data_IF_895724694163
#
_entry.id   IF_895724694163
#
_cell.length_a   1.000
_cell.length_b   1.000
_cell.length_c   1.000
_cell.angle_alpha   90.00
_cell.angle_beta   90.00
_cell.angle_gamma   90.00
#
_symmetry.space_group_name_H-M   'P 1'
#
loop_
_entity.id
_entity.type
_entity.pdbx_description
1 polymer ?
#
# COMPACT_ATOMS: atom_id res chain seq x y z
N UNK A 1 -28.97 -19.38 13.97
CA UNK A 1 -28.55 -19.24 12.89
C UNK A 1 -27.29 -18.03 13.47
N UNK A 2 -25.88 -18.77 13.76
CA UNK A 2 -24.84 -17.69 13.43
C UNK A 2 -24.45 -16.73 12.73
N UNK A 3 -24.25 -15.31 12.40
CA UNK A 3 -23.59 -14.68 11.90
C UNK A 3 -23.15 -13.74 12.76
N UNK A 4 -21.57 -13.47 13.10
CA UNK A 4 -20.00 -13.77 12.41
C UNK A 4 -18.97 -12.81 12.70
N UNK A 5 -18.33 -12.83 13.75
CA UNK A 5 -17.02 -12.80 14.47
C UNK A 5 -17.14 -11.28 14.05
N UNK A 6 -16.63 -10.50 15.60
CA UNK A 6 -16.27 -9.56 15.86
C UNK A 6 -14.43 -9.76 15.73
N UNK A 7 -14.44 -8.94 14.60
CA UNK A 7 -12.23 -9.34 14.65
C UNK A 7 -11.78 -8.57 15.24
N UNK A 8 -12.14 -9.32 16.85
CA UNK A 8 -10.90 -8.91 17.70
C UNK A 8 -9.35 -9.17 17.34
N UNK A 9 -8.90 -8.04 16.57
CA UNK A 9 -7.28 -7.75 16.07
C UNK A 9 -6.69 -8.10 17.66
N UNK A 10 -6.61 -9.50 17.48
CA UNK A 10 -5.38 -9.81 18.47
C UNK A 10 -4.16 -10.09 17.63
N UNK A 11 -2.78 -10.07 18.58
CA UNK A 11 -1.75 -10.63 17.37
C UNK A 11 -0.80 -8.91 16.92
N UNK A 12 -0.21 -8.11 17.57
CA UNK A 12 0.04 -6.79 16.68
C UNK A 12 1.19 -7.22 16.08
N UNK A 13 1.90 -8.46 15.98
CA UNK A 13 2.46 -8.70 14.59
C UNK A 13 2.42 -9.28 13.72
N UNK A 14 0.70 -10.09 13.49
CA UNK A 14 0.13 -10.64 12.57
C UNK A 14 -0.71 -9.44 11.94
N UNK A 15 -0.97 -8.55 12.41
CA UNK A 15 -2.09 -7.65 12.05
C UNK A 15 -0.80 -6.48 10.79
N UNK A 16 0.52 -6.71 11.48
CA UNK A 16 1.49 -5.94 10.84
C UNK A 16 1.39 -6.49 9.30
N UNK A 17 1.95 -8.27 9.25
CA UNK A 17 1.81 -8.81 7.94
C UNK A 17 0.51 -8.84 6.98
N UNK A 18 -0.71 -9.10 7.84
CA UNK A 18 -2.17 -8.31 6.88
C UNK A 18 -2.05 -6.89 6.45
N UNK A 19 -1.29 -5.93 6.94
CA UNK A 19 -1.44 -4.64 6.78
C UNK A 19 -0.51 -4.64 5.26
N UNK A 20 0.52 -4.96 5.42
CA UNK A 20 1.47 -5.20 4.42
C UNK A 20 0.71 -6.01 2.78
N UNK A 21 0.20 -7.14 3.44
CA UNK A 21 -0.82 -7.62 2.47
C UNK A 21 -1.46 -6.98 1.41
N UNK A 22 -2.03 -6.53 2.22
CA UNK A 22 -3.64 -5.53 2.10
C UNK A 22 -2.50 -4.10 1.34
N UNK A 23 -1.61 -3.78 1.37
CA UNK A 23 -0.95 -3.00 0.56
C UNK A 23 -0.56 -2.87 -0.75
N UNK A 24 0.06 -4.33 -0.28
CA UNK A 24 0.46 -4.48 -1.55
C UNK A 24 -0.25 -5.12 -2.86
N UNK A 25 -1.50 -5.77 -2.42
CA UNK A 25 -2.92 -5.87 -3.23
C UNK A 25 -3.29 -4.50 -4.08
N UNK A 26 -3.42 -3.32 -3.00
CA UNK A 26 -3.49 -2.45 -3.56
C UNK A 26 -2.91 -1.37 -4.82
N UNK A 27 -1.44 -1.45 -4.14
CA UNK A 27 -0.99 -1.11 -5.23
C UNK A 27 -0.71 -1.88 -6.75
N UNK A 28 -0.33 -3.29 -5.85
CA UNK A 28 -0.62 -4.17 -7.49
C UNK A 28 -1.58 -3.30 -8.49
N UNK A 29 -3.21 -3.28 -7.98
CA UNK A 29 -4.01 -2.91 -8.72
C UNK A 29 -3.94 -1.69 -9.01
N UNK A 30 -3.06 -0.37 -8.43
CA UNK A 30 -3.01 0.78 -8.86
C UNK A 30 -2.08 1.06 -9.98
N UNK A 31 -0.97 0.28 -10.10
CA UNK A 31 0.19 0.10 -10.98
C UNK A 31 -0.78 -1.23 -12.21
N UNK A 32 -1.47 -1.65 -11.82
CA UNK A 32 -1.92 -2.56 -13.19
C UNK A 32 -3.06 -0.96 -14.00
N UNK A 33 -3.64 -0.92 -13.13
CA UNK A 33 -4.12 0.79 -14.09
C UNK A 33 -3.31 1.68 -14.72
N UNK A 34 -2.15 2.06 -13.97
CA UNK A 34 -1.36 2.85 -14.19
C UNK A 34 -0.49 2.20 -15.22
N UNK A 35 -0.48 0.97 -15.49
CA UNK A 35 0.25 0.07 -17.10
C UNK A 35 1.95 0.60 -16.27
N UNK A 36 1.60 0.45 -14.84
CA UNK A 36 3.37 0.14 -14.35
C UNK A 36 4.52 -0.49 -14.40
N UNK A 37 5.10 -0.42 -14.64
CA UNK A 37 6.19 -1.95 -14.68
C UNK A 37 6.63 -2.92 -13.49
N UNK A 38 6.05 -3.86 -13.33
CA UNK A 38 6.22 -4.49 -12.25
C UNK A 38 7.18 -4.65 -11.14
N UNK A 39 8.75 -3.85 -11.59
CA UNK A 39 9.58 -3.33 -10.60
C UNK A 39 8.91 -2.23 -9.77
N UNK A 40 7.98 -1.40 -10.71
CA UNK A 40 7.12 -0.37 -9.52
C UNK A 40 6.71 -0.22 -8.80
N UNK A 41 5.74 -1.66 -8.66
CA UNK A 41 5.25 -2.11 -7.31
C UNK A 41 6.15 -2.77 -6.37
N UNK A 42 6.87 -3.21 -6.39
CA UNK A 42 8.25 -3.82 -5.71
C UNK A 42 8.74 -2.43 -4.70
N UNK A 43 8.92 -1.53 -5.55
CA UNK A 43 9.81 0.22 -4.98
C UNK A 43 8.91 0.80 -4.14
N UNK A 44 7.28 0.79 -4.52
CA UNK A 44 6.34 1.27 -4.19
C UNK A 44 6.12 0.30 -2.74
N UNK A 45 6.05 -1.00 -2.65
CA UNK A 45 6.05 -1.53 -1.50
C UNK A 45 6.89 -1.43 -0.65
N UNK A 46 8.70 -1.35 -0.73
CA UNK A 46 9.50 -0.50 0.01
C UNK A 46 9.53 0.46 0.54
N UNK A 47 8.37 1.46 -0.15
CA UNK A 47 8.54 2.95 0.37
C UNK A 47 7.44 2.65 1.44
N UNK A 48 6.60 1.94 1.10
CA UNK A 48 5.23 1.32 2.14
C UNK A 48 6.10 1.24 3.60
N UNK A 49 6.64 -0.05 3.57
CA UNK A 49 7.58 -0.98 4.56
C UNK A 49 8.67 0.41 5.57
N UNK A 50 9.38 1.38 4.47
CA UNK A 50 9.72 2.51 5.31
C UNK A 50 8.95 2.99 6.06
N UNK A 51 7.88 3.77 5.46
CA UNK A 51 6.80 4.34 5.81
C UNK A 51 6.13 3.93 7.43
N UNK A 52 5.98 2.65 6.79
CA UNK A 52 5.52 1.38 8.41
C UNK A 52 6.62 1.61 9.73
N UNK A 53 8.07 1.56 9.36
CA UNK A 53 9.15 1.58 10.62
C UNK A 53 9.41 2.74 11.04
N UNK A 54 9.04 4.22 9.91
CA UNK A 54 9.47 5.33 10.45
C UNK A 54 8.06 5.87 10.75
N UNK A 55 6.73 5.17 11.26
CA UNK A 55 5.74 5.19 11.80
C UNK A 55 4.79 6.47 11.31
N UNK A 56 4.95 6.52 9.95
CA UNK A 56 4.37 7.46 9.07
C UNK A 56 3.23 7.46 8.67
N UNK A 57 2.50 6.03 8.58
CA UNK A 57 1.16 5.39 8.86
C UNK A 57 0.17 5.85 9.87
N UNK A 58 1.11 6.19 10.83
CA UNK A 58 -0.10 6.20 12.49
C UNK A 58 -1.12 7.48 12.29
N UNK A 59 -2.17 7.56 12.14
CA UNK A 59 -3.28 7.85 12.12
C UNK A 59 -3.82 8.10 10.67
N UNK A 60 -2.86 7.59 9.86
CA UNK A 60 -3.90 8.19 8.12
C UNK A 60 -4.03 7.36 7.60
N UNK A 61 -5.21 6.96 6.95
CA UNK A 61 -5.54 5.67 6.59
C UNK A 61 -4.75 4.90 5.40
N UNK A 62 -4.64 3.68 5.89
CA UNK A 62 -3.19 3.02 4.91
C UNK A 62 -3.54 3.18 3.11
N UNK A 63 -4.84 3.50 2.77
CA UNK A 63 -5.11 3.80 1.48
C UNK A 63 -4.43 4.74 0.73
N UNK A 64 -4.68 5.88 1.61
CA UNK A 64 -4.07 7.42 1.27
C UNK A 64 -2.25 7.32 0.96
N UNK A 65 -1.80 6.31 2.15
CA UNK A 65 -0.18 6.18 2.17
C UNK A 65 0.28 5.36 1.17
N UNK A 66 -0.84 4.57 0.68
CA UNK A 66 -0.79 3.32 -0.50
C UNK A 66 -0.36 4.39 -1.59
N UNK A 67 -1.43 5.24 -1.79
CA UNK A 67 -1.71 5.88 -2.87
C UNK A 67 -0.80 7.05 -3.38
N UNK A 68 0.00 7.36 -1.95
CA UNK A 68 1.09 8.90 -1.98
C UNK A 68 2.17 7.48 -2.48
N UNK A 69 2.83 6.66 -2.24
CA UNK A 69 4.11 5.50 -2.90
C UNK A 69 3.51 5.29 -3.87
N UNK A 70 2.43 5.00 -3.99
CA UNK A 70 2.55 4.62 -5.79
C UNK A 70 2.76 6.11 -6.89
N UNK A 71 2.32 7.02 -6.32
CA UNK A 71 2.33 8.44 -7.03
C UNK A 71 3.96 8.89 -7.05
N UNK A 72 4.54 8.44 -5.88
CA UNK A 72 6.21 8.55 -6.05
C UNK A 72 6.63 7.67 -7.09
N UNK A 73 6.44 6.79 -7.02
CA UNK A 73 6.91 5.43 -8.01
C UNK A 73 6.67 5.71 -9.44
N UNK A 74 5.24 6.36 -9.43
CA UNK A 74 5.18 6.78 -11.18
C UNK A 74 5.48 8.17 -11.27
N UNK A 75 5.84 9.03 -10.79
CA UNK A 75 6.65 9.84 -11.00
C UNK A 75 8.30 9.80 -11.32
N UNK A 76 8.58 8.94 -10.75
CA UNK A 76 10.25 8.63 -10.74
C UNK A 76 10.17 7.94 -12.53
N UNK A 77 9.09 6.88 -12.40
CA UNK A 77 9.41 5.96 -13.56
C UNK A 77 9.38 6.60 -14.89
N UNK A 78 9.40 8.23 -14.90
CA UNK A 78 9.34 9.31 -15.98
C UNK A 78 8.15 8.73 -16.85
N UNK A 79 6.90 8.10 -16.55
CA UNK A 79 5.63 7.71 -17.22
C UNK A 79 5.07 9.46 -16.37
N UNK A 80 5.25 10.14 -17.05
CA UNK A 80 4.08 11.67 -16.97
C UNK A 80 3.33 11.33 -17.49
N UNK A 81 2.39 10.47 -16.55
CA UNK A 81 0.89 10.78 -17.37
C UNK A 81 0.63 11.60 -16.25
N UNK A 82 1.12 12.61 -16.03
CA UNK A 82 -0.08 14.08 -15.41
C UNK A 82 -1.65 13.61 -15.94
N UNK A 83 -2.39 13.68 -15.07
CA UNK A 83 -3.51 13.77 -15.30
C UNK A 83 -3.84 15.52 -15.09
N UNK A 84 -3.93 16.39 -15.85
CA UNK A 84 -4.76 17.31 -15.66
C UNK A 84 -6.17 16.89 -15.76
#
# INVERSE_FOLDING_TARGET
GGYGLGNRFGSGRESRAITLQNAKQNIQQLASKLQLKPHAVDTALNYYKLALTKHLTKGRKSTHVVAACVYMVCRKDGTSRILV
#
